data_IF_565982151681
#
_entry.id   IF_565982151681
#
_cell.length_a   1.000
_cell.length_b   1.000
_cell.length_c   1.000
_cell.angle_alpha   90.00
_cell.angle_beta   90.00
_cell.angle_gamma   90.00
#
_symmetry.space_group_name_H-M   'P 1'
#
loop_
_entity.id
_entity.type
_entity.pdbx_description
1 polymer ?
#
# COMPACT_ATOMS: atom_id res chain seq x y z
N UNK A 1 129.98 21.69 24.89
CA UNK A 1 129.29 20.58 23.69
C UNK A 1 130.27 19.67 23.75
N UNK A 2 130.01 18.60 23.77
CA UNK A 2 131.20 17.53 23.52
C UNK A 2 131.52 17.48 21.85
N UNK A 3 132.94 17.30 21.45
CA UNK A 3 133.03 17.18 20.36
C UNK A 3 132.90 16.64 19.52
N UNK A 4 132.38 15.17 20.28
CA UNK A 4 132.20 13.90 19.55
C UNK A 4 131.37 13.01 20.13
N UNK A 5 130.33 12.35 19.92
CA UNK A 5 129.62 11.71 20.71
C UNK A 5 130.27 10.11 20.35
N UNK A 6 130.24 9.44 21.28
CA UNK A 6 130.50 7.68 21.06
C UNK A 6 129.14 6.72 21.61
N UNK A 7 129.30 5.87 21.78
CA UNK A 7 128.51 4.41 22.60
C UNK A 7 128.99 4.51 23.48
N UNK A 8 128.25 4.32 24.86
CA UNK A 8 128.59 3.80 26.16
C UNK A 8 128.42 2.65 25.88
N UNK A 9 128.96 1.54 27.20
CA UNK A 9 129.63 0.53 27.45
C UNK A 9 129.40 -0.75 25.70
N UNK A 10 130.63 -0.16 24.87
CA UNK A 10 130.99 -0.48 23.48
C UNK A 10 132.50 -0.72 23.64
N UNK A 11 133.38 -1.27 23.53
CA UNK A 11 134.31 -1.13 23.16
C UNK A 11 134.71 -0.26 21.74
N UNK A 12 136.02 0.62 21.55
CA UNK A 12 136.24 1.76 21.09
C UNK A 12 137.51 1.80 20.64
N UNK A 13 137.54 1.21 19.23
CA UNK A 13 139.20 0.53 18.73
C UNK A 13 140.20 2.38 18.49
N UNK A 14 139.59 3.63 18.74
CA UNK A 14 140.14 4.04 18.02
C UNK A 14 139.23 5.89 18.85
N UNK A 15 140.06 6.09 20.02
CA UNK A 15 139.44 7.38 20.18
C UNK A 15 140.85 8.44 20.48
N UNK A 16 140.57 9.56 19.82
CA UNK A 16 141.58 10.47 19.99
C UNK A 16 141.61 11.17 21.42
N UNK A 17 143.23 10.77 21.59
CA UNK A 17 143.92 11.34 22.39
C UNK A 17 144.28 12.82 22.36
N UNK A 18 144.02 13.78 21.49
CA UNK A 18 145.01 15.14 20.96
C UNK A 18 143.68 15.80 20.41
N UNK A 19 143.61 16.86 20.45
CA UNK A 19 142.83 17.71 19.41
C UNK A 19 143.23 18.11 18.15
N UNK A 20 144.77 18.37 18.59
CA UNK A 20 145.48 19.23 17.88
C UNK A 20 146.80 18.36 17.50
N UNK A 21 147.65 18.35 16.66
CA UNK A 21 148.95 17.73 16.48
C UNK A 21 149.52 18.22 17.78
N UNK A 22 150.65 17.05 18.67
CA UNK A 22 151.81 17.29 19.95
C UNK A 22 153.15 17.96 18.91
N UNK A 23 153.40 19.31 20.00
CA UNK A 23 154.13 20.39 19.11
C UNK A 23 155.14 19.76 20.02
N UNK A 24 156.48 19.79 19.84
CA UNK A 24 157.80 19.80 20.27
C UNK A 24 157.99 21.29 21.38
N UNK A 25 158.41 20.83 22.55
CA UNK A 25 158.25 22.39 23.50
C UNK A 25 159.39 23.06 23.31
N UNK A 26 160.73 22.56 22.50
CA UNK A 26 161.72 22.88 22.16
C UNK A 26 161.87 24.07 21.22
N UNK A 27 160.76 23.90 20.43
CA UNK A 27 160.98 25.57 18.69
C UNK A 27 159.24 25.60 18.71
N UNK A 28 158.34 25.37 19.85
CA UNK A 28 156.88 25.47 19.70
C UNK A 28 155.88 25.36 18.26
N UNK A 29 156.59 24.56 17.32
CA UNK A 29 156.28 24.74 16.50
C UNK A 29 156.19 23.17 15.50
N UNK A 30 157.45 22.54 15.41
CA UNK A 30 157.56 21.37 14.96
C UNK A 30 156.62 20.26 15.83
N UNK A 31 155.97 19.45 14.76
CA UNK A 31 154.89 18.64 15.21
C UNK A 31 155.84 17.31 15.88
N UNK A 32 155.68 16.72 16.68
CA UNK A 32 155.74 15.43 17.27
C UNK A 32 155.35 14.26 17.24
N UNK A 33 155.73 13.45 16.01
CA UNK A 33 155.49 12.16 15.66
C UNK A 33 155.99 11.01 16.03
N UNK A 34 156.77 11.38 16.92
CA UNK A 34 157.34 9.82 17.36
C UNK A 34 157.23 9.78 18.48
N UNK A 35 156.18 10.02 19.32
CA UNK A 35 155.66 9.36 20.89
C UNK A 35 155.12 8.20 20.58
N UNK A 36 156.53 7.17 21.36
CA UNK A 36 155.93 5.80 21.71
C UNK A 36 155.07 6.02 22.81
N UNK A 37 154.53 4.64 23.38
CA UNK A 37 153.99 3.95 24.54
C UNK A 37 155.11 4.05 24.94
N UNK A 38 154.77 4.66 26.72
CA UNK A 38 155.38 4.66 27.59
C UNK A 38 156.96 5.57 27.57
N UNK A 39 156.70 7.10 26.65
CA UNK A 39 157.57 8.06 26.23
C UNK A 39 158.34 8.86 27.71
N UNK A 40 159.56 8.70 27.73
CA UNK A 40 160.00 9.34 29.21
C UNK A 40 159.09 10.83 29.46
N UNK A 41 158.34 10.19 30.77
CA UNK A 41 157.87 11.20 31.54
C UNK A 41 156.42 11.67 30.78
N UNK A 42 155.71 10.31 30.03
CA UNK A 42 154.23 10.48 29.98
C UNK A 42 153.59 10.20 30.87
N UNK A 43 152.49 11.17 31.03
CA UNK A 43 151.67 11.27 32.20
C UNK A 43 150.47 11.33 31.20
N UNK A 44 149.35 10.41 31.13
CA UNK A 44 148.40 10.80 30.80
C UNK A 44 147.13 10.03 31.29
N UNK A 45 146.09 11.16 31.58
CA UNK A 45 145.18 10.71 32.74
C UNK A 45 143.64 10.94 31.88
N UNK A 46 142.60 10.24 32.00
CA UNK A 46 141.38 10.51 31.53
C UNK A 46 140.73 10.87 32.76
N UNK A 47 140.01 12.36 32.09
CA UNK A 47 138.95 12.77 33.18
C UNK A 47 137.44 12.52 32.50
N UNK A 48 137.04 12.49 33.82
CA UNK A 48 135.43 11.81 32.97
C UNK A 48 134.61 12.59 34.38
N UNK A 49 133.50 13.25 33.18
CA UNK A 49 131.63 13.65 34.31
C UNK A 49 130.89 13.14 33.82
N UNK A 50 130.21 12.34 34.58
CA UNK A 50 128.85 11.31 34.58
C UNK A 50 127.79 12.60 34.11
N UNK A 51 126.95 11.95 33.64
CA UNK A 51 125.71 12.86 33.97
C UNK A 51 124.97 13.92 34.97
N UNK A 52 125.24 12.90 36.33
CA UNK A 52 124.86 13.52 37.34
C UNK A 52 125.85 14.42 37.87
N UNK A 53 127.03 14.89 37.03
CA UNK A 53 127.89 15.48 38.08
C UNK A 53 129.16 15.19 38.32
N UNK A 54 129.50 13.74 38.30
CA UNK A 54 130.52 13.06 39.06
C UNK A 54 131.80 13.47 38.67
N UNK A 55 133.04 13.83 38.82
CA UNK A 55 134.23 13.67 38.08
C UNK A 55 135.07 12.87 38.92
N UNK A 56 136.03 12.21 37.83
CA UNK A 56 136.82 11.37 38.55
C UNK A 56 137.97 11.46 37.29
N UNK A 57 139.19 11.29 37.72
CA UNK A 57 140.40 11.52 36.95
C UNK A 57 141.31 10.56 37.57
N UNK A 58 141.84 9.79 36.33
CA UNK A 58 142.29 8.46 36.48
C UNK A 58 143.57 8.28 35.38
N UNK A 59 144.72 7.82 36.09
CA UNK A 59 145.99 7.50 34.99
C UNK A 59 146.16 6.42 34.41
N UNK A 60 146.22 7.07 33.47
CA UNK A 60 145.83 5.82 31.93
C UNK A 60 147.31 5.51 31.12
N UNK A 61 147.82 3.79 31.39
CA UNK A 61 149.25 3.48 30.51
C UNK A 61 149.20 3.59 29.12
N UNK A 62 149.40 3.54 28.80
CA UNK A 62 148.96 3.42 26.84
C UNK A 62 150.35 2.19 27.22
N UNK A 63 149.42 1.24 26.23
CA UNK A 63 150.13 0.15 25.62
C UNK A 63 150.48 0.02 23.84
N UNK A 64 151.01 -1.22 23.70
CA UNK A 64 151.32 -1.09 22.10
C UNK A 64 150.36 -2.15 21.86
N UNK A 65 149.63 -3.31 22.48
CA UNK A 65 148.50 -4.28 22.15
C UNK A 65 148.10 -4.59 23.44
N UNK A 66 146.49 -4.53 22.93
CA UNK A 66 145.00 -4.75 23.96
C UNK A 66 145.10 -3.19 24.84
N UNK A 67 144.37 -3.50 25.83
CA UNK A 67 143.51 -2.40 26.84
C UNK A 67 144.78 -0.84 26.62
N UNK A 68 144.03 -0.26 25.81
CA UNK A 68 144.81 0.88 25.30
C UNK A 68 146.00 0.96 25.00
N UNK A 69 145.89 0.49 23.71
CA UNK A 69 146.64 0.83 22.56
C UNK A 69 146.94 1.82 21.82
N UNK A 70 148.09 2.51 22.41
CA UNK A 70 148.25 3.65 21.77
C UNK A 70 149.48 3.80 20.07
N UNK A 71 148.14 4.12 19.50
CA UNK A 71 148.11 3.96 17.90
C UNK A 71 148.63 5.76 17.62
N UNK A 72 149.85 5.74 16.81
CA UNK A 72 150.13 7.04 15.70
C UNK A 72 148.97 7.12 14.44
N UNK A 73 148.03 7.97 14.25
CA UNK A 73 147.09 8.29 13.50
C UNK A 73 147.93 9.27 12.38
N UNK A 74 148.96 10.06 12.50
CA UNK A 74 150.15 10.40 11.54
C UNK A 74 149.69 12.04 11.88
N UNK A 75 150.99 12.70 11.51
CA UNK A 75 151.20 14.10 12.03
C UNK A 75 150.96 14.67 13.35
N UNK A 76 151.70 13.57 14.23
CA UNK A 76 151.17 14.37 15.35
C UNK A 76 150.21 13.81 15.89
N UNK A 77 149.07 13.09 15.79
CA UNK A 77 147.45 12.88 16.15
C UNK A 77 147.88 11.40 16.78
N UNK A 78 146.93 11.56 17.69
CA UNK A 78 147.19 9.60 18.44
C UNK A 78 145.89 9.59 19.08
N UNK A 79 145.58 8.03 19.05
CA UNK A 79 144.57 7.44 19.39
C UNK A 79 144.68 6.40 20.53
N UNK A 80 144.39 6.50 21.07
CA UNK A 80 144.15 4.85 22.15
C UNK A 80 142.71 4.44 22.13
N UNK A 81 142.75 2.73 22.82
CA UNK A 81 141.50 2.31 22.57
C UNK A 81 141.24 2.32 24.14
N UNK A 82 139.59 2.38 23.89
CA UNK A 82 139.00 2.31 25.03
C UNK A 82 137.73 1.14 25.29
N UNK A 83 138.24 0.89 26.50
CA UNK A 83 137.10 -0.61 26.89
C UNK A 83 136.03 -0.54 27.11
N UNK A 84 134.94 -1.42 26.68
CA UNK A 84 133.16 -1.15 27.50
C UNK A 84 133.07 -1.28 28.72
N UNK A 85 133.70 -1.53 29.64
CA UNK A 85 133.80 -1.80 31.06
C UNK A 85 135.34 -2.68 32.07
N UNK A 86 135.93 -3.43 31.47
CA UNK A 86 136.91 -4.13 32.16
C UNK A 86 138.46 -3.61 32.20
N UNK A 87 138.84 -2.45 31.52
CA UNK A 87 139.70 -1.46 31.65
C UNK A 87 139.63 -0.88 33.17
N UNK A 88 140.81 -1.30 34.01
CA UNK A 88 141.22 -0.73 35.37
C UNK A 88 141.23 0.89 35.45
N UNK A 89 141.13 1.95 34.32
CA UNK A 89 141.73 3.14 34.46
C UNK A 89 140.43 4.05 33.93
N UNK A 90 140.35 4.06 32.32
CA UNK A 90 139.52 4.32 31.23
C UNK A 90 138.66 3.41 30.63
N UNK A 91 137.14 4.07 30.39
CA UNK A 91 135.92 3.40 30.32
C UNK A 91 135.02 3.63 29.77
N UNK A 92 134.04 3.27 29.19
CA UNK A 92 133.06 4.27 28.69
C UNK A 92 132.09 3.16 29.26
N UNK A 93 131.71 2.89 30.55
CA UNK A 93 130.53 2.02 30.56
C UNK A 93 129.91 2.95 31.92
N UNK A 94 129.88 4.04 31.72
CA UNK A 94 128.53 5.40 32.33
C UNK A 94 128.17 6.18 31.48
N UNK A 95 127.57 6.78 31.08
CA UNK A 95 126.84 7.76 30.24
C UNK A 95 127.82 9.28 30.99
N UNK A 96 128.09 10.56 30.05
CA UNK A 96 128.93 11.22 30.62
C UNK A 96 129.83 11.79 29.43
N UNK A 97 130.68 12.73 29.95
CA UNK A 97 131.86 13.42 29.11
C UNK A 97 132.91 13.58 29.42
N UNK A 98 133.69 12.39 28.44
CA UNK A 98 135.22 12.35 29.12
C UNK A 98 136.69 13.38 28.62
N UNK A 99 137.45 13.58 28.09
CA UNK A 99 138.56 13.95 27.97
C UNK A 99 140.16 13.34 28.31
N UNK A 100 141.18 13.41 27.54
CA UNK A 100 142.28 12.75 28.05
C UNK A 100 143.14 14.15 28.02
N UNK A 101 144.17 14.07 29.13
CA UNK A 101 145.29 15.70 29.02
C UNK A 101 146.32 14.47 29.70
N UNK A 102 147.22 15.13 28.90
CA UNK A 102 148.83 15.00 28.85
C UNK A 102 150.22 15.60 28.68
N UNK A 103 150.57 14.90 29.31
CA UNK A 103 152.20 15.82 29.32
C UNK A 103 153.29 14.25 29.12
N UNK A 104 154.33 15.15 28.06
CA UNK A 104 155.41 13.93 27.72
C UNK A 104 156.58 15.01 27.63
N UNK A 105 157.95 14.28 28.37
CA UNK A 105 159.09 14.81 28.46
C UNK A 105 159.31 15.40 26.20
N UNK A 106 159.82 16.57 26.40
CA UNK A 106 159.42 16.90 24.78
C UNK A 106 158.81 17.63 24.25
N UNK A 107 157.69 17.41 24.99
CA UNK A 107 155.76 18.16 23.73
C UNK A 107 155.54 18.56 24.87
N UNK A 108 154.78 19.74 24.49
CA UNK A 108 154.24 20.94 25.44
C UNK A 108 152.57 19.93 25.43
N UNK A 109 152.27 20.59 27.01
CA UNK A 109 151.03 19.57 27.53
C UNK A 109 149.89 19.79 26.34
N UNK A 110 149.07 18.89 26.40
CA UNK A 110 147.84 18.32 25.62
C UNK A 110 147.14 18.20 25.80
N UNK A 111 145.42 18.09 25.58
CA UNK A 111 144.45 17.89 25.88
C UNK A 111 143.61 17.53 24.41
N UNK A 112 142.88 16.38 24.45
CA UNK A 112 141.67 15.85 24.05
C UNK A 112 140.77 16.48 23.33
N UNK A 113 139.99 15.67 22.14
CA UNK A 113 138.19 16.81 22.47
C UNK A 113 138.00 16.14 23.47
N UNK A 114 136.72 17.05 23.83
CA UNK A 114 135.62 16.18 24.83
C UNK A 114 134.89 15.05 24.18
N UNK A 115 134.69 14.26 24.97
CA UNK A 115 133.91 13.15 24.00
C UNK A 115 132.51 12.67 24.67
N UNK A 116 131.31 12.79 24.24
CA UNK A 116 130.06 12.50 24.91
C UNK A 116 129.55 11.09 24.86
N UNK A 117 129.21 10.31 25.72
CA UNK A 117 129.33 9.12 25.94
C UNK A 117 127.58 8.77 26.18
N UNK A 118 126.88 7.94 25.42
CA UNK A 118 125.83 8.02 26.04
C UNK A 118 124.99 6.57 25.24
N UNK A 119 123.39 6.42 25.03
CA UNK A 119 123.07 4.96 24.84
C UNK A 119 123.18 5.32 23.05
N UNK A 120 123.61 3.96 22.80
CA UNK A 120 123.36 3.68 21.24
C UNK A 120 122.59 3.97 20.10
N UNK A 121 121.11 3.51 20.69
CA UNK A 121 119.56 3.80 20.42
C UNK A 121 119.77 5.42 20.36
N UNK A 122 120.36 6.49 20.92
CA UNK A 122 120.12 7.67 21.34
C UNK A 122 121.06 8.27 19.75
N UNK A 123 122.02 7.54 19.26
CA UNK A 123 122.94 7.94 18.30
C UNK A 123 122.27 7.47 16.98
N UNK A 124 121.95 6.23 16.98
CA UNK A 124 121.28 5.54 16.26
C UNK A 124 120.03 6.72 15.52
N UNK A 125 119.07 6.89 16.74
CA UNK A 125 118.11 8.04 16.30
C UNK A 125 118.24 9.19 15.63
N UNK A 126 118.93 9.97 16.43
CA UNK A 126 119.37 11.18 15.30
C UNK A 126 120.36 11.66 14.84
N UNK A 127 121.61 10.26 14.72
CA UNK A 127 122.55 10.53 13.05
C UNK A 127 122.00 9.64 12.22
N UNK A 128 121.89 8.19 12.80
CA UNK A 128 122.51 7.18 11.66
C UNK A 128 121.11 6.93 11.18
N UNK A 129 120.13 7.03 12.03
CA UNK A 129 118.59 6.52 11.52
C UNK A 129 117.38 7.97 11.92
N UNK A 130 117.87 9.08 11.65
CA UNK A 130 116.92 10.24 11.83
C UNK A 130 115.80 9.96 10.94
N UNK A 131 115.61 9.31 9.59
CA UNK A 131 115.30 9.49 9.03
C UNK A 131 114.64 7.62 8.59
N UNK A 132 114.76 6.94 9.15
CA UNK A 132 113.78 5.43 8.84
C UNK A 132 112.67 5.13 8.76
N UNK A 133 112.12 4.59 7.98
CA UNK A 133 110.85 5.08 7.76
C UNK A 133 109.76 4.32 8.11
N UNK A 134 110.30 3.05 9.60
CA UNK A 134 110.17 2.34 10.84
C UNK A 134 109.53 2.81 11.94
N UNK A 135 111.23 3.51 12.49
CA UNK A 135 111.50 3.74 13.54
C UNK A 135 111.84 5.21 13.83
N UNK A 136 112.32 6.39 12.44
CA UNK A 136 112.26 7.63 12.83
C UNK A 136 111.44 8.30 13.09
N UNK A 137 111.67 9.65 13.27
CA UNK A 137 110.16 10.81 13.21
C UNK A 137 109.70 11.28 11.67
N UNK A 138 109.77 10.13 11.19
CA UNK A 138 109.22 10.33 10.20
C UNK A 138 107.55 10.42 9.52
N UNK A 139 106.84 11.50 9.09
CA UNK A 139 105.87 12.02 9.01
C UNK A 139 104.76 10.57 9.05
N UNK A 140 105.25 9.53 8.25
CA UNK A 140 104.33 8.53 8.70
C UNK A 140 103.72 7.96 9.45
N UNK A 141 104.54 8.00 10.35
CA UNK A 141 104.38 7.62 12.14
C UNK A 141 103.26 8.62 12.63
N UNK A 142 103.32 9.91 12.54
CA UNK A 142 102.09 10.97 12.55
C UNK A 142 100.90 10.79 12.16
N UNK A 143 101.14 10.22 10.65
CA UNK A 143 100.05 10.01 9.88
C UNK A 143 99.21 8.69 10.45
N UNK A 144 99.73 7.88 10.58
CA UNK A 144 99.15 6.43 11.21
C UNK A 144 98.81 6.63 12.47
N UNK A 145 99.32 7.35 13.35
CA UNK A 145 98.70 7.88 14.65
C UNK A 145 97.43 8.75 14.79
N UNK A 146 97.87 9.81 14.33
CA UNK A 146 96.35 10.11 13.53
C UNK A 146 94.73 9.30 13.16
N UNK A 147 95.46 8.63 11.88
CA UNK A 147 94.62 8.33 10.86
C UNK A 147 94.29 6.76 12.21
N UNK A 148 94.48 6.41 13.28
CA UNK A 148 94.45 5.09 14.13
C UNK A 148 93.48 6.12 15.22
N UNK A 149 93.66 7.39 15.43
CA UNK A 149 92.48 7.90 16.41
C UNK A 149 91.11 8.17 15.86
N UNK A 150 90.98 8.20 14.57
CA UNK A 150 89.64 8.49 13.49
C UNK A 150 89.10 7.44 13.39
N UNK A 151 87.49 6.97 14.19
CA UNK A 151 86.66 6.62 14.31
C UNK A 151 86.13 6.15 12.71
N UNK A 152 86.24 7.43 12.14
CA UNK A 152 85.48 7.77 10.77
C UNK A 152 86.12 7.22 9.95
N UNK A 153 85.87 6.49 8.73
CA UNK A 153 86.54 6.03 7.50
C UNK A 153 86.27 7.11 6.97
N UNK A 154 87.32 7.14 5.42
CA UNK A 154 86.67 7.88 4.27
C UNK A 154 85.17 7.63 3.42
N UNK A 155 84.38 6.44 3.85
CA UNK A 155 83.42 5.61 3.68
C UNK A 155 82.18 6.68 4.56
N UNK A 156 82.74 6.85 6.01
CA UNK A 156 81.59 7.25 7.03
C UNK A 156 81.73 8.72 6.52
N UNK A 157 82.34 9.92 6.01
CA UNK A 157 82.56 10.75 5.51
C UNK A 157 81.33 11.02 4.41
N UNK A 158 82.01 10.03 3.15
CA UNK A 158 81.24 9.98 1.86
C UNK A 158 79.89 9.74 2.23
N UNK A 159 79.38 8.83 2.88
CA UNK A 159 77.99 8.57 3.47
C UNK A 159 77.35 9.26 3.78
N UNK A 160 77.24 10.41 4.68
CA UNK A 160 77.19 11.54 5.24
C UNK A 160 76.67 12.74 4.69
N UNK A 161 78.10 12.87 3.90
CA UNK A 161 77.60 13.77 2.45
C UNK A 161 76.72 13.21 1.20
N UNK A 162 76.98 12.11 1.31
CA UNK A 162 75.97 11.85 0.47
C UNK A 162 73.90 11.90 0.52
N UNK A 163 74.29 11.34 2.14
CA UNK A 163 72.98 11.86 2.96
C UNK A 163 72.52 13.00 2.41
N UNK A 164 73.60 14.10 3.21
CA UNK A 164 73.17 15.50 3.11
C UNK A 164 72.59 15.97 1.81
N UNK A 165 73.27 15.43 0.61
CA UNK A 165 73.16 15.84 -0.88
C UNK A 165 71.60 15.94 -0.71
N UNK A 166 71.14 14.62 -0.55
CA UNK A 166 69.95 14.03 -0.75
C UNK A 166 68.91 14.59 0.13
N UNK A 167 68.99 14.70 1.38
CA UNK A 167 68.01 15.65 1.85
C UNK A 167 68.06 17.21 1.43
N UNK A 168 69.13 17.35 0.91
CA UNK A 168 69.10 19.10 0.48
C UNK A 168 68.33 19.22 -1.12
N UNK A 169 68.53 17.74 -1.58
CA UNK A 169 67.51 18.16 -3.06
C UNK A 169 65.93 17.69 -2.44
N UNK A 170 65.78 17.13 -1.17
CA UNK A 170 64.50 17.08 -0.75
C UNK A 170 63.70 18.09 -0.72
N UNK A 171 64.84 18.69 0.29
CA UNK A 171 64.10 20.49 0.43
C UNK A 171 63.63 21.33 -0.47
N UNK A 172 64.78 21.76 -1.71
CA UNK A 172 64.41 21.94 -2.86
C UNK A 172 62.99 21.66 -3.36
N UNK A 173 63.31 20.03 -3.68
CA UNK A 173 61.70 19.64 -4.06
C UNK A 173 60.38 20.59 -3.10
N UNK A 174 60.61 20.69 -2.04
CA UNK A 174 59.43 20.85 -1.33
C UNK A 174 59.48 22.30 -1.36
N UNK A 175 60.27 23.12 -1.71
CA UNK A 175 60.55 24.44 -2.23
C UNK A 175 59.48 25.08 -3.24
N UNK A 176 60.08 24.28 -4.30
CA UNK A 176 59.61 23.70 -5.40
C UNK A 176 57.60 23.91 -5.20
N UNK A 177 57.38 22.95 -4.63
CA UNK A 177 56.02 22.73 -4.54
C UNK A 177 55.10 23.68 -3.83
N UNK A 178 56.15 24.26 -2.62
CA UNK A 178 55.13 25.33 -2.11
C UNK A 178 54.99 26.68 -2.67
N UNK A 179 56.07 27.19 -3.69
CA UNK A 179 56.25 27.94 -4.52
C UNK A 179 54.51 28.11 -5.33
N UNK A 180 54.33 26.97 -5.82
CA UNK A 180 53.49 26.57 -6.78
C UNK A 180 51.92 26.78 -6.12
N UNK A 181 51.83 25.53 -4.59
CA UNK A 181 50.91 26.23 -3.60
C UNK A 181 50.57 27.52 -3.46
N UNK A 182 51.78 28.29 -3.42
CA UNK A 182 51.26 30.15 -3.25
C UNK A 182 50.81 30.62 -4.21
N UNK A 183 51.43 30.15 -5.35
CA UNK A 183 50.87 31.07 -6.85
C UNK A 183 49.31 30.48 -7.20
N UNK A 184 48.82 29.38 -6.72
CA UNK A 184 47.64 28.79 -6.68
C UNK A 184 46.59 29.36 -5.68
N UNK A 185 47.05 29.57 -4.54
CA UNK A 185 46.62 30.27 -3.24
C UNK A 185 46.06 31.83 -3.78
N UNK A 186 47.15 32.60 -4.44
CA UNK A 186 47.07 33.96 -4.69
C UNK A 186 46.33 33.84 -5.71
N UNK A 187 46.32 32.95 -7.04
CA UNK A 187 45.42 32.93 -8.26
C UNK A 187 44.24 32.41 -7.56
N UNK A 188 43.78 32.00 -6.64
CA UNK A 188 42.61 31.68 -5.78
C UNK A 188 41.89 33.04 -5.32
N UNK A 189 43.02 33.94 -4.79
CA UNK A 189 42.08 35.11 -3.40
C UNK A 189 42.18 36.05 -4.26
N UNK A 190 42.83 36.00 -5.75
CA UNK A 190 42.05 37.22 -7.09
C UNK A 190 40.93 37.05 -7.30
N UNK A 191 40.99 35.73 -7.75
CA UNK A 191 39.91 35.03 -8.15
C UNK A 191 38.36 35.37 -7.69
N UNK A 192 38.36 35.21 -6.10
CA UNK A 192 37.34 35.72 -4.88
C UNK A 192 37.34 37.27 -5.16
N UNK A 193 38.26 37.99 -4.67
CA UNK A 193 38.68 39.73 -5.06
C UNK A 193 37.81 40.06 -6.45
N UNK A 194 37.77 39.58 -7.50
CA UNK A 194 37.33 40.48 -8.49
C UNK A 194 36.06 39.92 -8.76
N UNK A 195 35.15 38.41 -8.35
CA UNK A 195 34.16 37.76 -7.94
C UNK A 195 33.33 38.97 -6.80
N UNK A 196 33.94 39.40 -5.68
CA UNK A 196 33.32 39.31 -4.57
C UNK A 196 32.48 41.09 -4.71
N UNK A 197 32.88 41.98 -5.32
CA UNK A 197 32.59 43.56 -5.90
C UNK A 197 31.07 42.89 -6.88
N UNK A 198 31.40 42.12 -7.92
CA UNK A 198 30.44 41.78 -8.58
C UNK A 198 28.91 40.67 -8.24
N UNK A 199 29.28 40.00 -7.13
CA UNK A 199 28.51 39.32 -6.13
C UNK A 199 28.00 40.13 -5.04
N UNK A 200 28.43 41.51 -5.00
CA UNK A 200 27.69 42.45 -4.12
C UNK A 200 26.77 43.66 -4.59
N UNK A 201 25.63 43.80 -4.09
CA UNK A 201 24.59 45.12 -4.51
C UNK A 201 25.55 46.24 -3.88
N UNK A 202 25.29 47.39 -4.52
CA UNK A 202 25.37 48.87 -4.04
C UNK A 202 25.28 49.24 -2.49
N UNK A 203 24.56 47.83 -1.62
CA UNK A 203 24.38 48.02 -0.25
C UNK A 203 24.79 46.96 0.50
N UNK A 204 26.27 46.40 -0.06
CA UNK A 204 27.16 45.29 0.50
C UNK A 204 26.16 44.56 0.87
N UNK A 205 25.00 43.98 0.17
CA UNK A 205 24.60 42.88 0.39
C UNK A 205 25.03 41.55 -0.70
N UNK A 206 24.80 40.44 -0.80
CA UNK A 206 25.19 39.78 -1.80
C UNK A 206 23.72 39.57 -2.74
N UNK A 207 24.09 39.65 -4.23
CA UNK A 207 23.22 39.73 -5.19
C UNK A 207 22.91 38.20 -5.39
N UNK A 208 23.18 37.49 -4.76
CA UNK A 208 23.54 36.04 -5.28
C UNK A 208 22.47 35.13 -3.85
N UNK A 209 21.31 35.60 -3.34
CA UNK A 209 20.34 35.00 -2.82
C UNK A 209 19.31 34.88 -3.70
N UNK A 210 19.17 35.61 -4.52
CA UNK A 210 17.95 35.39 -5.89
C UNK A 210 18.56 34.62 -7.12
N UNK A 211 19.72 35.00 -7.16
CA UNK A 211 20.61 34.27 -8.92
C UNK A 211 21.00 33.14 -8.89
N UNK A 212 21.64 32.92 -7.38
CA UNK A 212 22.23 32.13 -6.86
C UNK A 212 21.57 30.47 -6.85
N UNK A 213 20.34 30.75 -6.06
CA UNK A 213 19.72 29.62 -6.22
C UNK A 213 19.30 29.00 -7.31
N UNK A 214 18.94 30.04 -8.56
CA UNK A 214 18.50 29.14 -9.82
C UNK A 214 19.92 29.17 -10.43
N UNK A 215 21.00 29.59 -10.40
CA UNK A 215 22.28 28.66 -11.02
C UNK A 215 22.26 28.18 -12.75
N UNK A 216 20.86 28.86 -12.99
CA UNK A 216 19.83 28.14 -15.10
C UNK A 216 19.41 29.27 -14.97
N UNK A 217 19.43 29.67 -16.00
CA UNK A 217 18.32 30.44 -16.15
C UNK A 217 16.73 29.57 -16.10
N UNK A 218 16.72 28.31 -16.43
CA UNK A 218 16.14 27.15 -16.57
C UNK A 218 15.16 26.80 -15.08
N UNK A 219 15.78 26.95 -13.96
CA UNK A 219 15.45 26.76 -12.61
C UNK A 219 15.00 28.17 -12.00
N UNK A 220 15.50 29.28 -12.71
CA UNK A 220 14.61 30.64 -12.15
C UNK A 220 13.40 30.88 -13.14
N UNK A 221 13.80 30.14 -14.15
CA UNK A 221 12.17 30.41 -14.90
C UNK A 221 10.94 29.47 -14.70
N UNK A 222 11.45 27.97 -14.11
CA UNK A 222 10.83 27.26 -13.73
C UNK A 222 10.32 27.56 -11.77
N UNK A 223 10.90 28.05 -11.31
CA UNK A 223 10.36 28.54 -9.92
C UNK A 223 9.71 30.26 -10.38
N UNK A 224 9.87 30.47 -11.23
CA UNK A 224 8.94 32.08 -11.71
C UNK A 224 7.22 31.13 -12.06
N UNK A 225 7.81 30.41 -13.28
CA UNK A 225 6.10 29.93 -13.91
C UNK A 225 5.84 28.71 -12.55
N UNK A 226 6.56 28.26 -11.50
CA UNK A 226 5.72 27.34 -10.03
C UNK A 226 4.85 28.59 -8.91
N UNK A 227 5.68 29.71 -8.97
CA UNK A 227 5.53 30.83 -8.73
C UNK A 227 4.19 31.71 -9.30
N UNK A 228 3.84 31.84 -10.64
CA UNK A 228 3.00 31.94 -11.75
C UNK A 228 1.67 31.17 -11.56
N UNK A 229 1.83 30.09 -11.72
CA UNK A 229 0.95 29.05 -11.39
C UNK A 229 0.17 28.53 -10.40
N UNK A 230 0.77 28.97 -8.90
CA UNK A 230 0.86 29.27 -7.57
C UNK A 230 -0.40 30.54 -7.58
N UNK A 231 -0.29 31.89 -8.54
CA UNK A 231 -0.92 32.97 -8.36
C UNK A 231 -2.28 32.73 -9.48
N UNK A 232 -1.89 32.00 -9.96
CA UNK A 232 -2.88 31.41 -10.59
C UNK A 232 -4.00 30.70 -10.31
N UNK A 233 -3.98 29.71 -9.62
CA UNK A 233 -4.27 28.71 -8.61
C UNK A 233 -5.37 29.54 -7.31
N UNK A 234 -4.38 30.09 -6.52
CA UNK A 234 -4.55 31.22 -5.60
C UNK A 234 -5.56 32.24 -6.28
N UNK A 235 -5.49 33.05 -7.79
CA UNK A 235 -6.14 34.01 -8.53
C UNK A 235 -7.78 32.60 -8.54
N UNK A 236 -7.82 31.51 -8.64
CA UNK A 236 -8.76 30.68 -9.93
C UNK A 236 -9.36 30.48 -8.56
N UNK A 237 -8.74 30.22 -6.99
CA UNK A 237 -9.47 29.57 -5.73
C UNK A 237 -10.05 31.15 -5.29
N UNK A 238 -9.18 32.05 -5.14
CA UNK A 238 -9.95 33.18 -5.05
C UNK A 238 -11.21 34.10 -6.26
N UNK A 239 -11.27 33.03 -7.08
CA UNK A 239 -12.19 33.78 -8.31
C UNK A 239 -13.39 34.12 -7.51
N UNK A 240 -13.89 33.74 -6.59
CA UNK A 240 -15.09 34.07 -5.95
C UNK A 240 -15.00 35.54 -5.27
N UNK A 241 -15.03 36.52 -6.35
CA UNK A 241 -15.21 37.65 -6.16
C UNK A 241 -16.08 38.11 -4.89
N UNK A 242 -16.18 38.83 -3.91
CA UNK A 242 -16.92 39.56 -2.72
C UNK A 242 -18.16 39.67 -3.23
N UNK A 243 -18.38 39.66 -4.86
CA UNK A 243 -19.83 40.11 -5.02
C UNK A 243 -20.66 38.20 -5.32
N UNK A 244 -19.75 37.43 -5.69
CA UNK A 244 -20.12 35.76 -5.49
C UNK A 244 -20.58 35.29 -4.03
N UNK A 245 -19.45 35.17 -3.52
CA UNK A 245 -19.92 35.30 -1.81
C UNK A 245 -20.92 35.97 -1.52
N UNK A 246 -20.93 37.17 -1.86
CA UNK A 246 -22.48 37.78 -1.32
C UNK A 246 -23.53 37.25 -1.79
N UNK A 247 -23.44 37.08 -3.11
CA UNK A 247 -24.76 36.25 -4.19
C UNK A 247 -24.82 34.67 -3.31
N UNK A 248 -24.05 34.14 -2.61
CA UNK A 248 -24.40 32.87 -2.26
C UNK A 248 -24.71 32.93 -0.75
N UNK A 249 -24.42 33.95 0.20
CA UNK A 249 -25.09 34.55 1.39
C UNK A 249 -26.60 34.83 0.81
N UNK A 250 -26.95 36.02 0.09
CA UNK A 250 -27.95 36.01 -0.53
C UNK A 250 -29.10 35.26 0.10
N UNK A 251 -28.55 34.31 -1.67
CA UNK A 251 -29.10 32.95 -1.84
C UNK A 251 -29.65 31.95 -0.19
N UNK A 252 -28.55 31.97 0.23
CA UNK A 252 -28.79 31.14 1.72
C UNK A 252 -29.69 31.54 2.41
N UNK A 253 -29.74 32.74 2.76
CA UNK A 253 -30.22 34.06 3.60
C UNK A 253 -31.70 33.74 3.44
N UNK A 254 -32.22 33.53 1.97
CA UNK A 254 -33.39 33.52 1.17
C UNK A 254 -34.05 31.92 1.58
N UNK A 255 -33.22 31.29 1.75
CA UNK A 255 -33.08 29.74 1.76
C UNK A 255 -33.80 29.65 3.09
N UNK A 256 -33.05 30.32 4.21
CA UNK A 256 -33.21 30.19 5.51
C UNK A 256 -34.57 30.82 5.98
N UNK A 257 -34.95 32.04 5.35
CA UNK A 257 -36.44 32.78 5.86
C UNK A 257 -37.59 31.86 4.86
N UNK A 258 -37.05 31.30 3.91
CA UNK A 258 -38.32 30.03 3.29
C UNK A 258 -38.69 29.04 4.53
N UNK A 259 -37.34 28.15 4.76
CA UNK A 259 -37.63 27.18 6.16
C UNK A 259 -38.07 28.13 7.24
N UNK A 260 -37.75 29.13 8.19
CA UNK A 260 -38.62 29.76 9.01
C UNK A 260 -40.08 30.04 8.45
N UNK A 261 -40.70 30.32 7.45
CA UNK A 261 -42.05 30.39 7.45
C UNK A 261 -42.60 28.90 7.27
N UNK A 262 -42.17 27.89 6.62
CA UNK A 262 -42.26 26.73 6.97
C UNK A 262 -42.77 26.35 8.07
N UNK A 263 -41.60 26.68 9.07
CA UNK A 263 -41.91 25.87 10.67
C UNK A 263 -42.70 26.87 11.11
N UNK A 264 -43.46 28.14 11.14
CA UNK A 264 -44.34 28.60 11.54
C UNK A 264 -45.64 28.49 11.05
N UNK A 265 -45.69 27.90 9.41
CA UNK A 265 -46.98 26.97 9.46
C UNK A 265 -47.05 25.71 9.84
N UNK A 266 -46.11 25.00 9.78
CA UNK A 266 -45.88 23.33 10.84
C UNK A 266 -46.62 24.17 12.06
N UNK A 267 -45.95 25.34 12.58
CA UNK A 267 -46.44 25.56 14.19
C UNK A 267 -48.18 25.88 14.24
N UNK A 268 -48.27 26.66 13.29
CA UNK A 268 -50.03 26.71 13.10
C UNK A 268 -51.13 25.57 12.83
N UNK A 269 -50.41 24.91 11.92
CA UNK A 269 -50.95 23.14 11.87
C UNK A 269 -50.88 22.41 13.12
N UNK A 270 -50.14 22.23 13.78
CA UNK A 270 -49.72 21.65 14.83
C UNK A 270 -50.66 22.41 15.97
N UNK A 271 -50.93 23.46 16.22
CA UNK A 271 -51.83 24.34 17.29
C UNK A 271 -53.23 23.81 16.79
N UNK A 272 -53.67 24.00 15.50
CA UNK A 272 -54.85 23.64 14.72
C UNK A 272 -55.28 22.23 15.20
N UNK A 273 -54.54 21.17 14.56
CA UNK A 273 -54.17 20.00 14.92
C UNK A 273 -54.74 19.58 16.56
N UNK A 274 -54.02 20.69 17.63
CA UNK A 274 -53.98 19.97 19.11
C UNK A 274 -55.13 20.86 19.88
N UNK A 275 -55.75 21.92 19.30
CA UNK A 275 -56.92 22.50 19.45
C UNK A 275 -58.37 21.54 18.89
N UNK A 276 -58.14 20.75 17.72
CA UNK A 276 -59.30 19.62 17.24
C UNK A 276 -59.19 18.49 18.18
N UNK A 277 -58.09 17.87 18.45
CA UNK A 277 -57.36 16.71 19.39
C UNK A 277 -58.32 17.42 21.21
N UNK A 278 -58.20 18.37 20.83
CA UNK A 278 -58.98 18.57 22.59
C UNK A 278 -60.31 18.80 22.46
N UNK A 279 -61.00 19.04 21.50
CA UNK A 279 -62.12 19.43 21.11
C UNK A 279 -63.10 18.11 20.98
N UNK A 280 -62.38 17.50 20.47
CA UNK A 280 -62.64 15.45 20.45
C UNK A 280 -62.60 15.28 22.25
N UNK A 281 -61.31 15.03 22.62
CA UNK A 281 -61.46 14.42 23.79
C UNK A 281 -62.37 15.39 24.43
N UNK A 282 -63.20 16.59 24.50
CA UNK A 282 -63.77 17.33 25.44
C UNK A 282 -65.15 16.79 25.14
N UNK A 283 -65.58 16.67 23.97
CA UNK A 283 -66.62 15.86 22.96
C UNK A 283 -67.27 15.03 23.20
N UNK A 284 -66.24 13.98 23.48
CA UNK A 284 -66.70 12.47 23.59
C UNK A 284 -66.68 12.00 25.32
N UNK A 285 -66.08 12.60 26.24
CA UNK A 285 -66.77 12.49 27.54
C UNK A 285 -67.99 12.78 27.46
N UNK A 286 -68.17 14.39 27.20
CA UNK A 286 -69.43 15.04 26.94
C UNK A 286 -71.07 13.85 26.42
N UNK A 287 -69.77 13.42 25.43
CA UNK A 287 -71.08 12.21 25.08
C UNK A 287 -70.94 11.02 25.28
N UNK A 288 -70.61 10.97 26.23
CA UNK A 288 -70.62 9.99 27.03
C UNK A 288 -71.88 9.27 28.36
N UNK A 289 -72.87 8.33 28.07
CA UNK A 289 -73.47 8.35 29.41
C UNK A 289 -72.53 8.09 30.67
N UNK A 290 -72.85 8.08 31.99
CA UNK A 290 -71.94 7.43 33.01
C UNK A 290 -71.57 5.77 33.28
N UNK A 291 -72.00 5.12 31.88
CA UNK A 291 -71.82 3.90 31.93
C UNK A 291 -70.57 3.60 30.36
N UNK A 292 -70.70 4.93 29.97
CA UNK A 292 -69.57 4.98 28.65
C UNK A 292 -70.32 4.62 27.36
N UNK A 293 -71.52 4.84 27.53
CA UNK A 293 -72.08 4.69 25.90
C UNK A 293 -72.02 5.97 25.35
N UNK A 294 -72.29 6.44 23.85
CA UNK A 294 -72.42 7.25 23.21
C UNK A 294 -73.86 8.06 22.64
N UNK A 295 -73.93 8.75 23.77
CA UNK A 295 -75.37 9.75 23.91
C UNK A 295 -75.54 10.47 22.08
N UNK A 296 -74.76 10.06 22.16
CA UNK A 296 -75.03 11.04 20.44
C UNK A 296 -75.76 10.29 19.83
N UNK A 297 -75.73 8.61 19.75
CA UNK A 297 -76.81 7.63 18.93
C UNK A 297 -78.49 7.55 19.92
N UNK A 298 -78.30 7.23 20.80
CA UNK A 298 -79.08 8.09 21.36
C UNK A 298 -79.81 9.15 20.85
N UNK A 299 -79.38 10.16 20.81
CA UNK A 299 -80.06 11.56 20.59
C UNK A 299 -79.94 11.76 19.42
N UNK A 300 -78.99 11.29 18.64
CA UNK A 300 -79.28 11.72 16.93
C UNK A 300 -80.30 10.37 16.34
N UNK A 301 -80.73 9.69 16.78
CA UNK A 301 -82.09 8.93 16.54
C UNK A 301 -83.18 9.62 17.43
N UNK A 302 -83.05 10.24 18.15
CA UNK A 302 -84.29 11.15 18.79
C UNK A 302 -84.01 12.20 18.48
N UNK A 303 -83.12 12.93 17.23
CA UNK A 303 -82.78 14.10 17.12
C UNK A 303 -83.30 15.73 17.20
N UNK A 304 -85.04 15.75 17.71
CA UNK A 304 -85.84 16.72 18.26
C UNK A 304 -86.63 16.14 19.27
N UNK A 305 -86.26 16.69 20.44
CA UNK A 305 -87.75 16.00 21.30
C UNK A 305 -89.21 15.90 20.39
N UNK A 306 -88.92 16.69 19.25
CA UNK A 306 -90.08 16.60 18.52
C UNK A 306 -89.96 15.55 17.56
N UNK A 307 -88.89 14.81 16.77
CA UNK A 307 -89.19 13.66 16.23
C UNK A 307 -88.87 12.05 17.30
N UNK A 308 -88.46 12.77 18.63
CA UNK A 308 -88.78 11.61 19.32
C UNK A 308 -90.09 11.59 19.65
N UNK A 309 -91.01 12.61 19.85
CA UNK A 309 -91.95 12.57 20.47
C UNK A 309 -93.00 12.57 19.05
N UNK A 310 -92.52 12.11 17.70
CA UNK A 310 -93.23 11.73 16.98
C UNK A 310 -92.81 10.51 16.84
N UNK A 311 -91.93 9.66 17.15
CA UNK A 311 -91.24 8.25 17.01
C UNK A 311 -92.20 7.96 18.05
N UNK A 312 -92.26 8.71 19.04
CA UNK A 312 -93.07 8.07 20.34
C UNK A 312 -94.68 8.00 20.14
N UNK A 313 -95.21 9.08 19.56
CA UNK A 313 -96.34 9.09 18.63
C UNK A 313 -96.55 7.88 17.71
N UNK A 314 -95.52 7.96 16.96
CA UNK A 314 -95.49 6.72 15.91
C UNK A 314 -96.24 5.52 16.98
N UNK A 315 -94.83 5.20 17.22
CA UNK A 315 -94.68 3.91 18.22
C UNK A 315 -96.20 3.94 18.87
N UNK A 316 -96.73 4.93 19.56
CA UNK A 316 -97.85 4.95 20.06
C UNK A 316 -99.28 4.85 19.05
N UNK A 317 -98.94 5.13 17.99
CA UNK A 317 -100.12 4.76 16.93
C UNK A 317 -99.93 3.65 16.52
N UNK A 318 -98.72 3.26 16.35
CA UNK A 318 -98.34 1.63 16.28
C UNK A 318 -99.11 0.45 16.88
N UNK A 319 -98.60 0.80 17.97
CA UNK A 319 -99.02 0.17 19.04
C UNK A 319 -100.42 0.53 19.66
N UNK A 320 -101.42 1.75 19.23
CA UNK A 320 -102.97 1.60 18.79
C UNK A 320 -103.15 1.21 17.99
N UNK A 321 -102.75 0.71 16.78
CA UNK A 321 -102.72 0.95 15.55
C UNK A 321 -103.00 -1.50 15.48
N UNK A 322 -101.91 -1.68 16.09
CA UNK A 322 -101.39 -3.15 16.36
C UNK A 322 -102.30 -3.57 17.80
N UNK A 323 -102.84 -2.70 18.74
CA UNK A 323 -103.64 -3.01 19.77
C UNK A 323 -105.31 -2.98 19.29
N UNK A 324 -105.12 -1.64 18.15
CA UNK A 324 -106.73 -1.73 17.41
C UNK A 324 -106.98 -2.93 16.72
N UNK A 325 -105.75 -3.44 15.94
CA UNK A 325 -105.93 -4.52 15.27
C UNK A 325 -105.86 -6.16 16.30
N UNK A 326 -105.44 -5.82 17.41
CA UNK A 326 -105.38 -6.99 18.59
C UNK A 326 -106.85 -6.95 19.06
N UNK A 327 -107.48 -6.15 19.36
CA UNK A 327 -109.34 -5.89 19.53
C UNK A 327 -110.06 -6.14 18.31
N UNK A 328 -109.76 -6.02 17.41
CA UNK A 328 -110.23 -6.44 15.80
C UNK A 328 -110.58 -8.11 15.92
N UNK A 329 -109.51 -8.50 16.14
CA UNK A 329 -109.23 -9.98 16.29
C UNK A 329 -109.91 -10.99 17.63
N UNK A 330 -110.95 -10.16 18.12
CA UNK A 330 -111.98 -11.29 18.45
C UNK A 330 -113.68 -10.59 18.57
N UNK A 331 -113.64 -9.29 18.51
CA UNK A 331 -114.91 -8.99 17.86
C UNK A 331 -115.14 -9.05 16.22
N UNK A 332 -114.39 -8.13 15.62
CA UNK A 332 -114.81 -8.32 14.46
C UNK A 332 -114.81 -9.82 13.72
N UNK A 333 -113.87 -10.68 14.27
CA UNK A 333 -114.00 -12.45 13.77
C UNK A 333 -115.33 -12.56 14.35
N UNK A 334 -115.99 -11.85 15.45
CA UNK A 334 -116.88 -12.77 16.29
C UNK A 334 -118.50 -11.79 14.70
N UNK A 335 -118.24 -10.67 14.85
CA UNK A 335 -118.77 -9.67 14.12
C UNK A 335 -118.97 -10.42 12.65
N UNK A 336 -118.21 -10.65 12.04
CA UNK A 336 -118.12 -11.77 10.66
C UNK A 336 -118.43 -13.46 10.83
N UNK A 337 -118.55 -13.96 11.78
CA UNK A 337 -118.88 -15.13 12.04
C UNK A 337 -120.21 -15.24 12.36
N UNK A 338 -120.67 -13.85 13.22
CA UNK A 338 -122.30 -13.75 12.97
C UNK A 338 -122.80 -13.89 11.61
N UNK A 339 -122.57 -12.57 10.86
CA UNK A 339 -123.02 -12.12 9.69
C UNK A 339 -122.98 -13.18 8.57
N UNK A 340 -121.70 -14.41 8.64
CA UNK A 340 -121.72 -15.73 8.23
C UNK A 340 -122.42 -16.57 7.98
N UNK A 341 -122.79 -16.65 9.71
CA UNK A 341 -124.33 -17.82 10.73
C UNK A 341 -125.20 -16.71 9.85
N UNK A 342 -125.74 -15.82 10.15
CA UNK A 342 -126.95 -14.96 9.45
C UNK A 342 -127.04 -15.52 7.66
N UNK A 343 -126.06 -15.25 6.72
CA UNK A 343 -125.89 -16.14 5.79
C UNK A 343 -126.33 -17.37 5.63
N UNK A 344 -126.08 -18.24 6.03
CA UNK A 344 -126.50 -19.48 6.38
C UNK A 344 -126.94 -19.79 6.84
N UNK A 345 -128.17 -19.14 7.46
CA UNK A 345 -129.42 -19.12 7.88
C UNK A 345 -130.18 -18.78 6.56
N UNK A 346 -130.20 -18.15 6.12
CA UNK A 346 -130.78 -17.31 4.60
C UNK A 346 -130.14 -18.46 3.69
N UNK A 347 -129.24 -19.10 3.25
CA UNK A 347 -128.88 -20.34 2.58
C UNK A 347 -130.12 -21.25 3.14
N UNK A 348 -129.87 -22.09 4.22
CA UNK A 348 -131.54 -22.91 4.68
C UNK A 348 -132.56 -22.68 4.01
N UNK A 349 -132.95 -21.17 4.39
CA UNK A 349 -134.20 -21.19 3.98
C UNK A 349 -134.32 -21.03 2.84
N UNK A 350 -134.00 -20.62 1.84
CA UNK A 350 -133.42 -21.04 0.14
C UNK A 350 -133.25 -22.13 -0.07
N UNK A 351 -132.81 -22.83 0.74
CA UNK A 351 -132.81 -24.76 0.52
C UNK A 351 -133.95 -25.12 0.64
N UNK A 352 -134.35 -24.98 1.61
CA UNK A 352 -135.86 -25.17 2.19
C UNK A 352 -137.31 -24.94 1.44
N UNK A 353 -136.85 -23.61 0.58
CA UNK A 353 -137.62 -23.35 -0.58
C UNK A 353 -137.58 -23.87 -1.54
N UNK A 354 -135.96 -24.02 -2.21
CA UNK A 354 -135.88 -24.72 -3.33
C UNK A 354 -136.57 -26.45 -3.20
N UNK A 355 -136.59 -26.62 -2.16
CA UNK A 355 -136.63 -28.21 -2.00
C UNK A 355 -138.36 -28.03 -1.86
N UNK A 356 -138.98 -27.59 -1.21
CA UNK A 356 -140.36 -27.09 -1.84
C UNK A 356 -140.44 -27.37 -3.28
N UNK A 357 -140.30 -26.28 -3.89
CA UNK A 357 -140.02 -26.40 -5.71
C UNK A 357 -139.64 -27.91 -5.99
N UNK A 358 -138.77 -28.45 -5.81
CA UNK A 358 -138.10 -29.47 -6.29
C UNK A 358 -139.42 -30.40 -6.30
N UNK A 359 -140.02 -30.48 -4.97
CA UNK A 359 -141.10 -31.70 -4.41
C UNK A 359 -142.58 -31.30 -5.51
N UNK A 360 -142.40 -29.76 -5.82
CA UNK A 360 -143.55 -30.03 -6.29
C UNK A 360 -143.33 -30.09 -8.02
N UNK A 361 -142.03 -29.84 -8.67
CA UNK A 361 -141.52 -30.55 -9.92
C UNK A 361 -141.29 -32.02 -10.26
N UNK A 362 -141.33 -32.62 -8.50
CA UNK A 362 -141.64 -34.19 -8.90
C UNK A 362 -142.62 -34.58 -8.76
N UNK A 363 -144.01 -33.63 -8.30
CA UNK A 363 -145.44 -34.33 -8.81
C UNK A 363 -145.70 -33.83 -9.84
N UNK A 364 -145.27 -33.01 -10.64
CA UNK A 364 -145.91 -32.68 -11.81
C UNK A 364 -145.09 -33.51 -12.72
N UNK A 365 -143.93 -34.31 -12.44
CA UNK A 365 -142.98 -34.91 -13.57
C UNK A 365 -143.87 -36.49 -13.22
N UNK A 366 -144.26 -36.47 -12.81
CA UNK A 366 -144.76 -37.76 -12.21
C UNK A 366 -146.24 -37.83 -12.78
N UNK A 367 -147.12 -36.65 -12.66
CA UNK A 367 -148.33 -36.40 -13.67
C UNK A 367 -148.05 -36.67 -15.36
N UNK A 368 -146.47 -36.20 -15.64
CA UNK A 368 -146.22 -36.10 -16.93
C UNK A 368 -145.89 -37.73 -17.19
N UNK A 369 -145.38 -38.40 -16.34
CA UNK A 369 -145.14 -39.76 -17.08
C UNK A 369 -146.22 -40.52 -16.41
N UNK A 370 -146.94 -40.33 -15.46
CA UNK A 370 -148.39 -41.32 -15.80
C UNK A 370 -149.33 -41.24 -17.32
N UNK A 371 -149.13 -39.35 -17.43
CA UNK A 371 -150.20 -39.16 -18.87
C UNK A 371 -148.98 -39.79 -19.86
N UNK A 372 -147.92 -40.34 -20.20
CA UNK A 372 -146.77 -40.76 -21.12
C UNK A 372 -146.98 -41.93 -21.04
N UNK A 373 -147.15 -42.66 -20.00
CA UNK A 373 -147.44 -44.19 -19.88
C UNK A 373 -148.95 -44.63 -20.74
N UNK A 374 -149.96 -43.67 -20.36
CA UNK A 374 -150.66 -44.31 -21.01
C UNK A 374 -150.87 -43.67 -22.20
N UNK A 375 -149.91 -42.95 -22.86
CA UNK A 375 -150.54 -42.49 -23.93
C UNK A 375 -149.36 -43.64 -25.40
N UNK A 376 -148.61 -44.18 -24.12
CA UNK A 376 -147.61 -45.41 -24.84
C UNK A 376 -148.12 -46.51 -24.86
N UNK A 377 -148.88 -46.92 -23.91
CA UNK A 377 -150.09 -47.89 -23.76
C UNK A 377 -150.87 -48.34 -25.28
N UNK A 378 -151.29 -46.85 -24.90
CA UNK A 378 -152.31 -46.81 -26.28
C UNK A 378 -151.46 -46.90 -28.13
N UNK A 379 -150.53 -46.42 -27.84
CA UNK A 379 -149.93 -46.80 -29.06
C UNK A 379 -149.02 -48.43 -29.11
N UNK A 380 -148.70 -48.71 -28.10
CA UNK A 380 -147.84 -50.54 -28.13
C UNK A 380 -148.94 -51.20 -28.43
N UNK A 381 -150.24 -51.03 -28.69
CA UNK A 381 -151.46 -51.77 -28.77
C UNK A 381 -151.53 -51.87 -30.03
N UNK A 382 -150.86 -50.71 -30.87
CA UNK A 382 -151.26 -50.86 -32.12
C UNK A 382 -150.51 -51.50 -32.54
N UNK A 383 -149.57 -52.79 -32.77
CA UNK A 383 -149.14 -53.58 -33.70
C UNK A 383 -150.42 -54.85 -33.93
N UNK A 384 -149.97 -54.63 -35.34
CA UNK A 384 -150.80 -55.45 -36.20
C UNK A 384 -150.48 -56.79 -36.06
N UNK A 385 -151.31 -58.15 -35.29
CA UNK A 385 -151.06 -59.36 -35.22
C UNK A 385 -151.75 -59.76 -36.54
N UNK A 386 -151.99 -59.32 -37.37
CA UNK A 386 -152.81 -59.66 -38.40
C UNK A 386 -152.39 -59.04 -39.97
N UNK A 387 -151.22 -59.21 -39.98
CA UNK A 387 -150.40 -59.30 -41.61
C UNK A 387 -149.39 -60.34 -41.71
N UNK A 388 -149.48 -61.33 -42.04
CA UNK A 388 -148.97 -62.67 -42.96
C UNK A 388 -148.81 -62.08 -44.39
N UNK A 389 -148.68 -63.02 -45.84
CA UNK A 389 -147.34 -63.43 -45.49
C UNK A 389 -146.63 -63.50 -46.94
N UNK A 390 -144.99 -63.97 -47.26
CA UNK A 390 -144.73 -63.97 -48.49
C UNK A 390 -144.14 -63.00 -49.76
N UNK A 391 -142.97 -62.39 -49.73
CA UNK A 391 -142.22 -62.28 -50.56
C UNK A 391 -142.52 -60.90 -51.17
N UNK A 392 -142.67 -59.32 -50.83
CA UNK A 392 -141.46 -58.84 -51.28
C UNK A 392 -142.03 -57.71 -49.53
N UNK A 393 -142.19 -58.33 -48.23
CA UNK A 393 -142.12 -57.27 -47.27
C UNK A 393 -141.34 -56.52 -46.98
N UNK A 394 -141.90 -54.53 -46.63
CA UNK A 394 -140.94 -54.14 -46.32
C UNK A 394 -140.27 -54.69 -45.08
N UNK A 395 -138.94 -54.22 -44.64
CA UNK A 395 -138.40 -54.32 -43.44
C UNK A 395 -139.40 -54.09 -42.52
N UNK A 396 -139.73 -54.98 -41.61
CA UNK A 396 -140.26 -55.15 -40.16
C UNK A 396 -139.85 -53.81 -39.32
N UNK A 397 -139.16 -53.47 -39.18
CA UNK A 397 -138.29 -52.02 -38.35
C UNK A 397 -138.79 -50.77 -39.24
N UNK A 398 -139.64 -50.20 -40.08
CA UNK A 398 -139.93 -49.14 -41.09
C UNK A 398 -140.72 -48.32 -40.02
N UNK A 399 -140.29 -46.85 -39.61
CA UNK A 399 -141.02 -46.11 -39.11
C UNK A 399 -142.61 -45.93 -39.10
N UNK A 400 -143.55 -45.82 -38.87
CA UNK A 400 -145.19 -45.30 -39.49
C UNK A 400 -144.93 -44.24 -40.43
N UNK A 401 -143.98 -43.73 -40.40
CA UNK A 401 -144.07 -42.64 -41.36
C UNK A 401 -143.60 -43.66 -42.81
N UNK A 402 -142.58 -44.86 -42.92
CA UNK A 402 -141.95 -45.09 -44.16
C UNK A 402 -143.57 -46.13 -44.37
N UNK A 403 -143.77 -46.66 -43.67
CA UNK A 403 -145.21 -48.13 -43.70
C UNK A 403 -146.50 -46.97 -44.49
N UNK A 404 -146.52 -45.60 -44.03
CA UNK A 404 -147.37 -45.01 -44.53
C UNK A 404 -147.15 -44.40 -45.99
N UNK A 405 -145.92 -44.08 -46.49
CA UNK A 405 -145.23 -43.53 -47.32
C UNK A 405 -145.01 -44.56 -48.44
N UNK A 406 -145.21 -45.81 -47.81
CA UNK A 406 -145.49 -47.28 -48.66
C UNK A 406 -146.82 -47.43 -49.24
N UNK A 407 -148.25 -47.59 -48.15
CA UNK A 407 -149.23 -47.23 -49.15
C UNK A 407 -149.56 -46.14 -50.03
N UNK A 408 -149.20 -44.75 -49.52
CA UNK A 408 -149.33 -43.69 -50.31
C UNK A 408 -149.07 -43.29 -52.00
N UNK A 409 -147.75 -44.46 -52.11
CA UNK A 409 -146.53 -44.49 -53.29
C UNK A 409 -147.75 -45.74 -53.80
N UNK A 410 -148.16 -46.79 -53.49
CA UNK A 410 -149.10 -47.76 -54.13
C UNK A 410 -150.23 -47.10 -54.99
N UNK A 411 -151.15 -46.56 -53.80
CA UNK A 411 -152.30 -45.81 -54.12
C UNK A 411 -152.19 -44.93 -54.91
N UNK A 412 -151.48 -43.79 -55.34
CA UNK A 412 -151.03 -42.68 -56.14
C UNK A 412 -150.66 -42.83 -57.53
N UNK A 413 -149.30 -43.54 -57.22
CA UNK A 413 -148.52 -43.93 -58.43
C UNK A 413 -148.90 -44.80 -59.55
N UNK A 414 -148.27 -44.33 -60.94
CA UNK A 414 -148.29 -45.31 -62.14
C UNK A 414 -148.26 -46.56 -61.40
N UNK A 415 -149.21 -47.64 -62.11
CA UNK A 415 -148.99 -49.22 -61.76
C UNK A 415 -148.80 -49.76 -63.39
N UNK A 416 -147.77 -50.42 -63.84
CA UNK A 416 -147.64 -50.93 -65.02
C UNK A 416 -147.06 -52.84 -64.48
N UNK A 417 -148.41 -53.58 -65.43
CA UNK A 417 -148.35 -55.01 -64.62
C UNK A 417 -147.45 -55.45 -66.69
N UNK A 418 -146.26 -56.06 -66.25
CA UNK A 418 -145.52 -56.79 -67.30
C UNK A 418 -146.01 -58.69 -67.28
N UNK A 419 -145.44 -59.13 -67.89
CA UNK A 419 -145.45 -60.70 -68.19
C UNK A 419 -144.75 -61.21 -66.64
N UNK A 420 -143.88 -60.50 -66.30
CA UNK A 420 -143.28 -60.92 -64.91
C UNK A 420 -142.46 -60.01 -64.04
N UNK A 421 -143.56 -59.02 -63.94
CA UNK A 421 -143.58 -57.76 -62.94
C UNK A 421 -144.66 -56.69 -62.74
N UNK A 422 -144.72 -56.40 -61.38
CA UNK A 422 -145.48 -55.37 -61.38
C UNK A 422 -144.91 -54.38 -60.65
N UNK A 423 -144.46 -53.26 -61.61
CA UNK A 423 -143.87 -51.89 -60.81
C UNK A 423 -145.02 -51.10 -60.79
N UNK A 424 -144.37 -50.20 -59.98
CA UNK A 424 -145.10 -49.55 -58.78
C UNK A 424 -143.88 -47.84 -59.23
N UNK A 425 -144.37 -46.96 -60.17
CA UNK A 425 -143.42 -45.46 -60.43
C UNK A 425 -143.65 -44.52 -59.58
N UNK A 426 -142.47 -44.21 -59.49
CA UNK A 426 -142.05 -43.16 -58.69
C UNK A 426 -143.52 -42.12 -59.49
N UNK A 427 -143.80 -40.88 -58.33
CA UNK A 427 -144.69 -40.17 -58.54
C UNK A 427 -145.02 -38.99 -59.58
N UNK A 428 -143.58 -39.00 -60.54
CA UNK A 428 -143.57 -38.74 -62.01
C UNK A 428 -143.97 -39.38 -62.93
N UNK A 429 -144.20 -40.78 -63.15
CA UNK A 429 -144.24 -41.62 -63.64
C UNK A 429 -143.50 -41.76 -64.71
N UNK A 430 -142.04 -41.88 -63.87
CA UNK A 430 -141.25 -41.81 -65.42
C UNK A 430 -140.02 -43.23 -64.82
N UNK A 431 -139.71 -43.11 -63.60
CA UNK A 431 -139.23 -44.33 -63.01
C UNK A 431 -139.47 -45.47 -61.85
N UNK A 432 -139.47 -46.63 -62.53
CA UNK A 432 -139.85 -47.88 -61.93
C UNK A 432 -138.96 -47.77 -60.38
N UNK A 433 -140.21 -46.89 -59.24
CA UNK A 433 -139.29 -47.16 -58.19
C UNK A 433 -139.38 -48.67 -57.37
N UNK A 434 -140.43 -49.10 -57.53
CA UNK A 434 -140.70 -50.68 -56.83
C UNK A 434 -141.22 -51.52 -57.99
N UNK A 435 -140.48 -53.17 -57.91
CA UNK A 435 -140.56 -53.69 -58.91
C UNK A 435 -140.88 -54.98 -57.54
N UNK A 436 -142.48 -55.56 -58.25
CA UNK A 436 -142.33 -57.06 -57.38
C UNK A 436 -142.57 -57.83 -59.00
N UNK A 437 -141.83 -58.87 -58.64
CA UNK A 437 -141.32 -60.11 -59.76
C UNK A 437 -142.46 -60.79 -59.65
N UNK A 438 -143.10 -60.94 -60.95
CA UNK A 438 -144.39 -62.25 -60.79
C UNK A 438 -143.61 -63.17 -61.22
N UNK A 439 -143.01 -64.39 -60.24
CA UNK A 439 -142.53 -65.42 -61.05
C UNK A 439 -143.59 -66.61 -61.11
N UNK A 440 -144.04 -66.30 -62.17
CA UNK A 440 -145.38 -67.42 -62.53
C UNK A 440 -144.20 -68.45 -63.10
N UNK A 441 -143.96 -69.74 -62.33
CA UNK A 441 -143.68 -70.70 -63.14
C UNK A 441 -145.11 -72.41 -63.61
N UNK A 442 -145.64 -72.21 -63.35
CA UNK A 442 -146.87 -72.70 -63.85
C UNK A 442 -148.13 -72.06 -64.30
N UNK A 443 -148.87 -73.00 -65.19
CA UNK A 443 -150.11 -72.42 -65.89
C UNK A 443 -150.92 -72.48 -64.71
N UNK A 444 -151.68 -71.15 -64.78
CA UNK A 444 -152.83 -70.83 -64.69
C UNK A 444 -152.64 -69.22 -63.55
N UNK A 445 -152.14 -68.52 -64.66
CA UNK A 445 -153.26 -66.93 -63.31
C UNK A 445 -154.15 -66.61 -64.02
N UNK A 446 -155.47 -66.72 -63.32
CA UNK A 446 -156.51 -66.15 -63.15
C UNK A 446 -157.14 -65.37 -61.70
N UNK A 447 -156.73 -64.42 -62.25
CA UNK A 447 -157.70 -62.98 -61.23
C UNK A 447 -157.79 -62.37 -62.98
N UNK A 448 -158.89 -62.69 -63.49
CA UNK A 448 -159.97 -61.87 -64.43
C UNK A 448 -159.94 -60.42 -63.60
N UNK A 449 -160.39 -59.32 -64.48
CA UNK A 449 -160.64 -59.23 -66.23
C UNK A 449 -160.17 -58.14 -66.45
N UNK A 450 -159.73 -57.52 -67.43
CA UNK A 450 -159.91 -56.20 -68.27
C UNK A 450 -158.82 -56.14 -69.48
N UNK A 451 -158.94 -57.24 -70.22
CA UNK A 451 -158.34 -56.79 -71.66
C UNK A 451 -159.44 -56.84 -72.92
N UNK A 452 -160.29 -56.14 -72.66
CA UNK A 452 -161.27 -56.16 -73.99
C UNK A 452 -160.79 -55.47 -74.94
N UNK A 453 -161.35 -56.57 -75.89
CA UNK A 453 -161.64 -55.67 -77.56
C UNK A 453 -162.98 -55.06 -77.34
N UNK A 454 -163.46 -54.43 -76.19
CA UNK A 454 -163.48 -53.53 -75.57
C UNK A 454 -162.78 -52.14 -74.56
N UNK A 455 -162.72 -51.21 -75.01
CA UNK A 455 -163.02 -50.10 -74.56
C UNK A 455 -163.02 -50.14 -73.23
#
# INVERSE_FOLDING_TARGET
MPDIYMDVNKPLAEIPINKVALIDDSDFKTRETGVLFGAAGMDLEWNFITTTGGYTQTAVTPTSAGDYDWLHQGGGLYSIEMTSSTGTSANNNVEGVGWFTGFVTGVLPFAGPTIGFRAAGINDKLIDSAYSTGEGLSGDNLDATVSSRSTHTSTDVREEMDANSTRLSAIAGQTTTIAADTTAILANTTNIQDRLPTALTTDSFMRSDAVAISGSSTSADDLEANIGNLDDAITSRSSDNAGEVRAEMDANSTRLSAIAGQTTAIAADTTATLANTTDIQDRIPASLTTDSFMRSDAVAISGSSTSANELEANIANLDATVSSRSTDTSTDVREEMDANSAGLFAIATDTTALLAESTAILANTTDIQDSLTAAQTDLDTLTDAAGEPGDIAPPVSLSLTDKVGYLYKFARNKIETESTAIHVYNDAGANKDQTAVLTATTSLFTREEFGAGDV
#
